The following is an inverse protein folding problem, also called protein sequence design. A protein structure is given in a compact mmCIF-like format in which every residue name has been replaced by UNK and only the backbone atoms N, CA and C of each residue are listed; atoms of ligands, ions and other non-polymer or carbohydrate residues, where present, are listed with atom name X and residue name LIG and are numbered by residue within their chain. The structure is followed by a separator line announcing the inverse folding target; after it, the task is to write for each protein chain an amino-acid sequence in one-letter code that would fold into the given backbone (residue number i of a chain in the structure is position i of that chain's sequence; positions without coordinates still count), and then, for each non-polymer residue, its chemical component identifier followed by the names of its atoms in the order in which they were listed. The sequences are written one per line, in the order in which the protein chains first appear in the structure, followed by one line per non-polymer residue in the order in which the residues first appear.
data_IF_809823744144
#
_entry.id   IF_809823744144
#
_cell.length_a   1.000
_cell.length_b   1.000
_cell.length_c   1.000
_cell.angle_alpha   90.00
_cell.angle_beta   90.00
_cell.angle_gamma   90.00
#
_symmetry.space_group_name_H-M   'P 1'
#
loop_
_entity.id
_entity.type
_entity.pdbx_description
1 polymer ?
#
# COMPACT_ATOMS: atom_id res chain seq x y z
N UNK A 1 6.46 -6.55 17.00
CA UNK A 1 5.51 -7.02 16.25
C UNK A 1 5.93 -6.67 15.04
N UNK A 2 6.57 -7.07 14.18
CA UNK A 2 6.86 -6.72 13.02
C UNK A 2 5.01 -6.51 12.16
N UNK A 3 4.77 -4.93 11.88
CA UNK A 3 3.20 -5.62 10.89
C UNK A 3 3.43 -5.82 9.56
N UNK A 4 2.28 -6.73 9.33
CA UNK A 4 2.45 -7.51 8.48
C UNK A 4 1.98 -6.67 7.19
N UNK A 5 2.80 -5.65 5.80
CA UNK A 5 1.80 -4.82 5.38
C UNK A 5 1.42 -5.39 3.96
N UNK A 6 1.72 -6.39 3.73
CA UNK A 6 1.32 -7.33 2.83
C UNK A 6 -0.05 -7.87 3.25
N UNK A 7 -0.62 -8.31 4.53
CA UNK A 7 -1.64 -8.72 4.68
C UNK A 7 -2.41 -7.08 5.08
N UNK A 8 -1.68 -6.01 5.68
CA UNK A 8 -2.92 -4.94 5.70
C UNK A 8 -3.16 -4.63 4.07
N UNK A 9 -2.30 -4.32 3.27
CA UNK A 9 -3.03 -4.03 1.69
C UNK A 9 -4.35 -5.02 1.17
N UNK A 10 -3.75 -6.40 1.76
CA UNK A 10 -5.14 -7.16 1.26
C UNK A 10 -6.32 -6.60 1.98
N UNK A 11 -6.57 -6.67 2.87
CA UNK A 11 -7.43 -6.51 3.78
C UNK A 11 -8.24 -5.45 4.02
N UNK A 12 -7.16 -3.90 3.26
CA UNK A 12 -7.49 -2.43 2.96
C UNK A 12 -8.10 -2.82 1.33
N UNK A 13 -7.65 -3.49 0.38
CA UNK A 13 -8.57 -3.77 -0.67
C UNK A 13 -9.82 -4.61 -0.53
N UNK A 14 -9.74 -5.49 0.29
CA UNK A 14 -10.76 -6.43 0.18
C UNK A 14 -12.00 -5.47 1.17
N UNK A 15 -11.41 -4.78 2.30
CA UNK A 15 -12.76 -3.82 2.40
C UNK A 15 -13.23 -2.88 1.52
N UNK A 16 -12.65 -2.90 0.05
CA UNK A 16 -13.37 -2.03 -0.98
C UNK A 16 -12.71 -0.59 -1.14
N UNK A 17 -11.22 -0.52 0.34
CA UNK A 17 -10.84 1.10 0.39
C UNK A 17 -9.23 0.81 -0.64
N UNK A 18 -8.93 1.72 -1.13
CA UNK A 18 -7.96 1.64 -2.08
C UNK A 18 -6.58 2.08 -1.52
N UNK A 19 -5.20 1.67 -2.15
CA UNK A 19 -3.98 2.18 -1.66
C UNK A 19 -3.17 2.01 -2.87
N UNK A 20 -2.33 3.42 -2.94
CA UNK A 20 -1.28 3.78 -3.97
C UNK A 20 -0.35 3.88 -3.65
N UNK A 21 0.79 3.61 -4.58
CA UNK A 21 1.94 3.84 -3.89
C UNK A 21 3.06 5.27 -4.50
N UNK A 22 2.53 6.60 -3.78
CA UNK A 22 3.29 7.89 -4.10
C UNK A 22 4.60 8.44 -3.92
N UNK A 23 5.53 7.27 -3.68
CA UNK A 23 6.98 7.00 -3.66
C UNK A 23 7.23 5.72 -3.79
N UNK A 24 8.32 5.77 -4.97
CA UNK A 24 9.08 4.48 -4.81
C UNK A 24 10.75 5.36 -4.94
N UNK A 25 11.65 4.13 -3.91
CA UNK A 25 13.15 4.53 -3.96
C UNK A 25 13.63 3.23 -4.06
N UNK A 26 15.19 3.52 -3.72
CA UNK A 26 16.30 2.00 -4.50
C UNK A 26 15.75 0.86 -3.58
N UNK A 27 14.83 0.22 -3.02
CA UNK A 27 14.30 -0.52 -1.88
C UNK A 27 13.61 -0.14 -1.12
N UNK A 28 12.29 1.05 -1.08
CA UNK A 28 11.55 1.10 0.07
C UNK A 28 10.96 2.11 -0.77
N UNK A 29 9.08 1.93 -0.53
CA UNK A 29 8.03 2.10 -1.06
C UNK A 29 7.48 3.34 -0.17
N UNK A 30 6.71 3.91 -0.30
CA UNK A 30 5.78 4.98 0.29
C UNK A 30 4.52 4.90 -0.28
N UNK A 31 3.43 3.65 0.30
CA UNK A 31 2.40 3.58 0.24
C UNK A 31 1.06 4.59 1.15
N UNK A 32 0.04 5.06 0.18
CA UNK A 32 -0.73 5.81 0.47
C UNK A 32 -2.05 5.09 0.67
N UNK A 33 -2.88 4.76 1.83
CA UNK A 33 -4.05 4.13 2.15
C UNK A 33 -4.64 5.48 2.05
N UNK A 34 -5.91 5.04 0.93
CA UNK A 34 -6.82 5.88 0.88
C UNK A 34 -8.71 5.21 0.84
N UNK A 35 -9.33 6.43 1.64
CA UNK A 35 -10.37 5.83 1.98
C UNK A 35 -11.40 5.75 0.94
N UNK A 36 -12.34 4.94 0.64
CA UNK A 36 -13.36 4.86 -0.34
C UNK A 36 -14.18 5.97 -0.41
N UNK A 37 -14.74 6.72 0.07
CA UNK A 37 -15.64 7.77 0.28
C UNK A 37 -14.98 9.27 -0.58
N UNK A 38 -14.04 9.07 -0.67
CA UNK A 38 -13.42 10.36 -1.74
C UNK A 38 -12.08 10.81 -1.50
N UNK A 39 -11.44 9.36 -1.87
CA UNK A 39 -9.58 9.51 -1.71
C UNK A 39 -8.72 10.48 -0.99
N UNK A 40 -9.29 10.40 0.03
CA UNK A 40 -8.87 11.04 1.20
C UNK A 40 -8.22 9.94 1.81
N UNK A 41 -6.21 10.48 2.29
CA UNK A 41 -5.52 9.91 2.29
C UNK A 41 -5.76 9.40 4.00
N UNK A 42 -5.98 8.02 4.45
CA UNK A 42 -6.34 7.70 5.78
C UNK A 42 -5.43 6.93 6.66
N UNK A 43 -4.16 6.72 6.09
CA UNK A 43 -3.07 6.28 6.69
C UNK A 43 -1.77 6.75 5.57
N UNK A 44 -0.45 6.51 6.18
CA UNK A 44 0.67 6.54 4.78
C UNK A 44 1.80 6.01 5.73
N UNK A 45 2.15 4.70 5.23
CA UNK A 45 3.09 4.26 5.58
C UNK A 45 4.45 4.08 4.78
N UNK A 46 5.81 3.94 4.92
CA UNK A 46 6.93 3.70 4.26
C UNK A 46 7.55 2.30 4.72
N UNK A 47 7.31 1.39 4.05
CA UNK A 47 8.64 0.04 4.01
C UNK A 47 9.11 -0.41 3.11
N UNK A 48 10.26 -0.76 3.47
CA UNK A 48 11.48 -1.60 2.61
C UNK A 48 11.20 -3.19 2.68
N UNK A 49 10.30 -3.43 3.16
CA UNK A 49 10.02 -5.15 3.23
C UNK A 49 10.26 -5.33 2.04
N UNK A 50 11.10 -6.28 1.42
CA UNK A 50 10.96 -7.17 0.36
C UNK A 50 9.94 -8.06 -0.06
N UNK A 51 8.88 -8.98 0.53
CA UNK A 51 7.82 -8.88 0.68
C UNK A 51 6.50 -8.14 0.29
N UNK A 52 6.94 -6.87 0.37
CA UNK A 52 5.52 -6.04 0.06
C UNK A 52 6.37 -5.39 -1.19
N UNK A 53 7.77 -5.32 -1.46
CA UNK A 53 8.05 -4.96 -2.58
C UNK A 53 7.59 -6.19 -3.73
N UNK A 54 7.75 -7.34 -3.41
CA UNK A 54 7.20 -8.05 -4.64
C UNK A 54 6.19 -7.59 -4.65
N UNK A 55 5.26 -8.26 -3.67
CA UNK A 55 3.29 -8.19 -3.67
C UNK A 55 3.14 -7.00 -4.24
N UNK A 56 3.62 -5.49 -4.56
CA UNK A 56 3.35 -4.33 -5.25
C UNK A 56 3.70 -4.65 -6.24
N UNK A 57 5.05 -5.19 -6.44
CA UNK A 57 5.72 -5.49 -8.15
C UNK A 57 5.36 -3.68 -8.88
N UNK A 58 4.90 -4.00 -10.00
CA UNK A 58 5.10 -2.93 -10.86
C UNK A 58 4.01 -1.86 -10.71
N UNK A 59 2.91 -2.38 -9.55
CA UNK A 59 1.42 -1.92 -9.56
C UNK A 59 1.72 -0.69 -9.09
N UNK A 60 0.72 0.34 -9.56
CA UNK A 60 0.84 1.73 -8.82
C UNK A 60 -0.46 2.10 -7.75
N UNK A 61 -1.34 1.33 -7.31
CA UNK A 61 -2.38 1.16 -7.24
C UNK A 61 -3.07 -0.53 -6.92
N UNK A 62 -3.71 -0.27 -5.93
CA UNK A 62 -4.90 -1.37 -6.03
C UNK A 62 -5.63 -1.80 -7.06
N UNK A 63 -5.96 -1.01 -8.31
CA UNK A 63 -6.91 -0.86 -8.98
C UNK A 63 -6.19 -1.26 -10.34
N UNK A 64 -5.00 -1.10 -10.43
CA UNK A 64 -4.53 -1.19 -11.75
C UNK A 64 -3.80 -3.11 -11.61
#
# INVERSE_FOLDING_TARGET
MDIDRVAELQRWQDAGAVWEVISRRAGAITVALLRCDGGEEADRFTSDDPRLLDFIGDRRSSQE
#
